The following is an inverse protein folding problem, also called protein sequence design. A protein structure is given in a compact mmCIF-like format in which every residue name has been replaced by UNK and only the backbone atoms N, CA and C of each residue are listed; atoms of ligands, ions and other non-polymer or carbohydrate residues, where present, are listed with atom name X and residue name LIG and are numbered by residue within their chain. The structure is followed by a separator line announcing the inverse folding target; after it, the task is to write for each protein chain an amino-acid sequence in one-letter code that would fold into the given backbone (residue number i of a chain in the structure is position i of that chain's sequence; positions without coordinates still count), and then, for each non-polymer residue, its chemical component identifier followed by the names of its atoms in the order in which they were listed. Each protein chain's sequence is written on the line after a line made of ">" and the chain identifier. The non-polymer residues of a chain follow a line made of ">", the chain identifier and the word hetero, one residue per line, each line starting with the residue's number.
data_IF_639558456931
#
_entry.id   IF_639558456931
#
_cell.length_a   1.000
_cell.length_b   1.000
_cell.length_c   1.000
_cell.angle_alpha   90.00
_cell.angle_beta   90.00
_cell.angle_gamma   90.00
#
_symmetry.space_group_name_H-M   'P 1'
#
loop_
_entity.id
_entity.type
_entity.pdbx_description
1 polymer ?
#
# COMPACT_ATOMS: atom_id res chain seq x y z
N UNK A 1 -1.23 17.18 6.19
CA UNK A 1 -1.33 15.94 6.45
C UNK A 1 -2.00 15.43 4.99
N UNK A 2 -1.75 14.37 4.78
CA UNK A 2 -2.02 13.97 3.31
C UNK A 2 -2.97 12.53 3.64
N UNK A 3 -3.76 12.14 2.95
CA UNK A 3 -4.26 10.98 2.94
C UNK A 3 -4.25 10.26 1.39
N UNK A 4 -3.56 8.83 1.51
CA UNK A 4 -3.36 8.22 0.13
C UNK A 4 -4.42 6.94 0.37
N UNK A 5 -4.80 6.80 -0.75
CA UNK A 5 -5.48 5.30 -1.25
C UNK A 5 -4.84 4.90 -2.07
N UNK A 6 -4.52 3.23 -1.94
CA UNK A 6 -4.11 2.72 -3.18
C UNK A 6 -4.86 1.49 -3.20
N UNK A 7 -4.44 0.80 -4.19
CA UNK A 7 -4.91 -0.41 -4.49
C UNK A 7 -3.97 -0.96 -5.37
N UNK A 8 -3.25 -2.24 -5.06
CA UNK A 8 -2.37 -3.52 -5.40
C UNK A 8 -3.13 -4.20 -6.07
N UNK A 9 -2.37 -4.66 -7.13
CA UNK A 9 -2.86 -6.13 -8.12
C UNK A 9 -1.42 -6.70 -8.63
N UNK A 10 -1.47 -8.14 -8.24
CA UNK A 10 -0.59 -8.83 -9.27
C UNK A 10 -1.72 -10.15 -10.22
N UNK A 11 -1.49 -10.36 -11.03
CA UNK A 11 -2.16 -11.30 -11.89
C UNK A 11 -2.09 -12.90 -11.37
N UNK A 12 -0.94 -13.09 -10.61
CA UNK A 12 -0.46 -13.89 -9.95
C UNK A 12 -1.14 -14.15 -8.57
N UNK A 13 -1.79 -13.05 -7.91
CA UNK A 13 -2.28 -12.95 -7.02
C UNK A 13 -2.26 -12.47 -5.52
N UNK A 14 -0.77 -13.15 -5.46
CA UNK A 14 -0.72 -13.60 -3.44
C UNK A 14 1.04 -12.15 -3.42
N UNK A 15 1.83 -13.10 -3.95
CA UNK A 15 3.17 -12.25 -3.53
C UNK A 15 3.72 -10.55 -3.41
N UNK A 16 3.36 -10.30 -5.51
CA UNK A 16 3.64 -9.15 -5.77
C UNK A 16 2.48 -7.99 -5.01
N UNK A 17 1.20 -8.25 -4.72
CA UNK A 17 0.18 -7.89 -4.14
C UNK A 17 0.38 -7.31 -2.74
N UNK A 18 0.12 -8.49 -2.10
CA UNK A 18 1.16 -7.67 -0.81
C UNK A 18 2.43 -7.09 -0.68
N UNK A 19 3.28 -7.30 -1.03
CA UNK A 19 4.76 -7.05 -1.17
C UNK A 19 4.34 -5.51 -1.38
N UNK A 20 3.52 -4.74 -2.48
CA UNK A 20 3.43 -3.81 -3.05
C UNK A 20 2.31 -2.91 -1.86
N UNK A 21 1.81 -3.43 -1.35
CA UNK A 21 0.84 -3.10 -0.21
C UNK A 21 2.07 -2.57 1.19
N UNK A 22 2.52 -3.75 1.75
CA UNK A 22 3.09 -3.51 2.75
C UNK A 22 4.49 -1.83 2.65
N UNK A 23 4.50 -2.02 1.81
CA UNK A 23 6.04 -1.74 1.50
C UNK A 23 5.06 -0.13 1.42
N UNK A 24 4.21 0.29 0.39
CA UNK A 24 3.34 1.13 0.76
C UNK A 24 2.50 2.39 2.22
N UNK A 25 2.39 0.72 3.00
CA UNK A 25 2.47 1.41 4.51
C UNK A 25 3.16 1.67 5.08
N UNK A 26 4.62 1.20 5.01
CA UNK A 26 5.67 1.41 5.56
C UNK A 26 6.18 3.25 5.10
N UNK A 27 6.22 3.34 4.11
CA UNK A 27 6.21 4.36 3.61
C UNK A 27 5.80 5.57 3.89
N UNK A 28 4.30 5.51 3.92
CA UNK A 28 3.20 6.07 4.16
C UNK A 28 3.52 6.45 6.07
N UNK A 29 3.88 5.61 6.81
CA UNK A 29 4.09 5.60 8.10
C UNK A 29 5.25 6.62 8.35
N UNK A 30 6.35 6.26 7.80
CA UNK A 30 7.23 7.43 7.71
C UNK A 30 7.23 8.73 7.39
N UNK A 31 6.31 9.17 6.27
CA UNK A 31 5.65 10.61 5.89
C UNK A 31 4.47 11.01 7.08
N UNK A 32 3.96 10.36 7.89
CA UNK A 32 2.90 10.65 8.26
C UNK A 32 1.91 10.78 7.76
N UNK A 33 1.83 9.82 6.62
CA UNK A 33 0.24 10.19 5.92
C UNK A 33 -0.54 8.89 6.18
N UNK A 34 -2.00 8.92 6.24
CA UNK A 34 -2.76 7.88 6.69
C UNK A 34 -3.06 7.75 5.19
N UNK A 35 -3.62 6.04 5.16
CA UNK A 35 -3.46 5.31 3.65
C UNK A 35 -4.18 4.22 4.39
N UNK A 36 -5.25 4.07 3.11
CA UNK A 36 -6.41 2.77 2.73
C UNK A 36 -5.65 1.96 1.61
N UNK A 37 -5.35 0.98 1.59
CA UNK A 37 -5.06 -0.23 0.40
C UNK A 37 -5.88 -1.58 0.19
N UNK A 38 -6.92 -1.55 -0.73
CA UNK A 38 -7.28 -2.75 -1.47
C UNK A 38 -6.24 -3.41 -2.56
N UNK A 39 -6.61 -4.78 -1.84
CA UNK A 39 -5.73 -5.91 -2.87
C UNK A 39 -6.29 -6.60 -3.54
#
# INVERSE_FOLDING_TARGET
>A
MAYLVAVTACVSGVAHTYMAAERLEKLCQLEKWGVSIET
#
